data_IF_339330938294
#
_entry.id   IF_339330938294
#
_cell.length_a   1.000
_cell.length_b   1.000
_cell.length_c   1.000
_cell.angle_alpha   90.00
_cell.angle_beta   90.00
_cell.angle_gamma   90.00
#
_symmetry.space_group_name_H-M   'P 1'
#
loop_
_entity.id
_entity.type
_entity.pdbx_description
1 polymer ?
#
# COMPACT_ATOMS: atom_id res chain seq x y z
N UNK A 1 -20.57 -29.44 42.02
CA UNK A 1 -19.28 -29.07 41.13
C UNK A 1 -18.46 -29.80 40.30
N UNK A 2 -18.87 -29.13 38.90
CA UNK A 2 -18.27 -30.11 37.97
C UNK A 2 -17.79 -28.68 36.90
N UNK A 3 -16.50 -28.69 36.68
CA UNK A 3 -16.01 -27.42 35.86
C UNK A 3 -16.51 -27.40 34.34
N UNK A 4 -16.45 -25.98 34.04
CA UNK A 4 -16.31 -25.76 32.16
C UNK A 4 -15.56 -26.86 31.59
N UNK A 5 -15.23 -26.20 30.58
CA UNK A 5 -14.34 -26.08 29.28
C UNK A 5 -15.25 -25.36 28.33
N UNK A 6 -14.93 -24.20 28.14
CA UNK A 6 -15.71 -23.40 27.16
C UNK A 6 -14.71 -23.12 26.08
N UNK A 7 -13.98 -23.58 24.54
CA UNK A 7 -13.08 -23.72 23.94
C UNK A 7 -13.67 -22.03 23.23
N UNK A 8 -13.55 -20.98 23.39
CA UNK A 8 -13.18 -19.76 22.87
C UNK A 8 -12.26 -19.65 21.63
N UNK A 9 -12.95 -20.17 20.52
CA UNK A 9 -11.93 -19.80 18.92
C UNK A 9 -11.82 -18.49 18.94
N UNK A 10 -10.78 -18.06 18.94
CA UNK A 10 -10.46 -16.59 18.83
C UNK A 10 -10.26 -16.47 16.91
N UNK A 11 -10.94 -16.30 15.94
CA UNK A 11 -11.36 -16.00 14.93
C UNK A 11 -10.25 -14.42 14.72
N UNK A 12 -9.23 -14.69 14.49
CA UNK A 12 -8.41 -12.91 14.52
C UNK A 12 -8.64 -12.75 12.79
N UNK A 13 -8.51 -11.95 13.30
CA UNK A 13 -9.83 -11.37 11.83
C UNK A 13 -8.31 -10.74 11.62
N UNK A 14 -7.66 -11.29 10.50
CA UNK A 14 -6.55 -9.97 9.87
C UNK A 14 -7.20 -8.83 9.02
N UNK A 15 -6.83 -7.67 10.06
CA UNK A 15 -7.47 -6.46 9.32
C UNK A 15 -6.47 -6.27 8.57
N UNK A 16 -6.96 -6.69 6.92
CA UNK A 16 -6.18 -6.20 5.80
C UNK A 16 -6.84 -5.09 5.42
N UNK A 17 -6.21 -3.92 5.67
CA UNK A 17 -6.30 -2.54 5.93
C UNK A 17 -6.85 -2.07 4.29
N UNK A 18 -8.28 -2.27 3.80
CA UNK A 18 -8.48 -2.03 2.85
C UNK A 18 -7.82 -0.50 2.69
N UNK A 19 -6.83 -0.08 1.73
CA UNK A 19 -6.79 1.11 1.74
C UNK A 19 -7.90 2.45 0.91
N UNK A 20 -8.38 1.28 0.03
CA UNK A 20 -9.65 2.41 -0.12
C UNK A 20 -10.89 2.30 0.47
N UNK A 21 -11.59 3.17 1.09
CA UNK A 21 -12.63 2.91 1.39
C UNK A 21 -14.00 2.84 0.54
N UNK A 22 -14.88 1.33 0.02
CA UNK A 22 -15.91 1.25 -0.68
C UNK A 22 -15.59 1.38 -1.76
N UNK A 23 -14.58 0.76 -2.76
CA UNK A 23 -14.17 0.57 -3.51
C UNK A 23 -15.23 -0.48 -4.72
N UNK A 24 -15.91 -0.67 -4.14
CA UNK A 24 -17.94 -1.74 -4.60
C UNK A 24 -18.50 -0.67 -4.38
N UNK A 25 -18.83 0.52 -4.29
CA UNK A 25 -20.15 1.20 -4.08
C UNK A 25 -20.90 0.57 -3.71
N UNK A 26 -20.77 -0.30 -2.22
CA UNK A 26 -21.91 -0.89 -1.65
C UNK A 26 -21.79 -0.60 -0.17
N UNK A 27 -22.60 -0.45 0.32
CA UNK A 27 -22.66 -0.60 1.86
C UNK A 27 -23.55 -1.76 2.18
N UNK A 28 -23.73 -2.56 3.04
CA UNK A 28 -24.86 -3.55 3.46
C UNK A 28 -25.83 -3.80 2.10
N UNK A 29 -25.24 -4.09 1.10
CA UNK A 29 -26.40 -4.39 -0.39
C UNK A 29 -27.16 -3.80 -0.80
N UNK A 30 -26.85 -1.84 -0.44
CA UNK A 30 -27.29 -0.82 -0.94
C UNK A 30 -26.41 -0.18 -1.37
N UNK A 31 -26.25 1.10 -2.33
CA UNK A 31 -25.65 1.47 -2.98
C UNK A 31 -24.96 2.24 -2.21
N UNK A 32 -23.75 3.25 -2.15
CA UNK A 32 -22.95 4.11 -1.45
C UNK A 32 -21.78 4.48 -1.97
N UNK A 33 -21.98 5.86 -1.49
CA UNK A 33 -21.04 6.65 -2.36
C UNK A 33 -19.95 6.81 -1.10
N UNK A 34 -19.65 6.33 -0.18
CA UNK A 34 -19.40 6.33 1.44
C UNK A 34 -17.82 6.73 1.49
N UNK A 35 -17.00 7.26 1.62
CA UNK A 35 -15.79 7.79 1.28
C UNK A 35 -15.41 8.16 0.00
N UNK A 36 -15.87 8.21 -0.67
CA UNK A 36 -15.39 9.34 -1.93
C UNK A 36 -16.60 10.21 -2.33
N UNK A 37 -15.59 11.45 -2.78
CA UNK A 37 -15.62 13.00 -2.85
C UNK A 37 -15.57 12.83 -4.53
N UNK A 38 -16.15 14.10 -5.08
CA UNK A 38 -16.41 14.56 -6.43
C UNK A 38 -16.70 16.05 -6.65
N UNK A 39 -16.13 16.29 -7.54
CA UNK A 39 -16.47 17.49 -8.82
C UNK A 39 -16.87 17.87 -9.41
N UNK A 40 -17.98 18.78 -9.70
CA UNK A 40 -18.88 19.04 -10.50
C UNK A 40 -20.07 18.21 -10.47
N UNK A 41 -20.34 17.41 -11.27
CA UNK A 41 -22.16 16.32 -11.12
C UNK A 41 -21.86 15.46 -10.34
N UNK A 42 -23.15 14.91 -9.64
CA UNK A 42 -23.10 14.30 -8.84
C UNK A 42 -22.81 13.17 -9.39
N UNK A 43 -21.84 12.05 -8.94
CA UNK A 43 -21.76 10.62 -9.38
C UNK A 43 -23.89 9.64 -9.05
N UNK A 44 -23.90 8.85 -9.95
CA UNK A 44 -24.67 8.31 -10.39
C UNK A 44 -24.72 6.72 -9.73
N UNK A 45 -26.00 5.75 -9.08
CA UNK A 45 -25.80 4.62 -8.72
C UNK A 45 -26.35 4.14 -9.76
N UNK A 46 -26.02 2.50 -10.21
CA UNK A 46 -26.50 2.02 -10.87
C UNK A 46 -26.83 0.49 -10.40
N UNK A 47 -27.65 -0.12 -10.81
CA UNK A 47 -27.62 -1.53 -10.18
C UNK A 47 -27.33 -2.24 -11.79
N UNK A 48 -25.79 -2.17 -12.01
CA UNK A 48 -24.92 -2.87 -12.98
C UNK A 48 -23.62 -3.39 -12.50
N UNK A 49 -23.58 -4.17 -11.45
CA UNK A 49 -22.23 -4.41 -11.10
C UNK A 49 -21.52 -5.02 -11.91
N UNK A 50 -20.01 -4.71 -11.50
CA UNK A 50 -19.07 -5.32 -12.63
C UNK A 50 -18.75 -7.08 -11.69
N UNK A 51 -17.61 -8.37 -12.49
CA UNK A 51 -17.98 -9.31 -12.26
C UNK A 51 -17.50 -9.40 -10.95
N UNK A 52 -18.02 -10.05 -10.06
CA UNK A 52 -17.77 -10.54 -8.53
C UNK A 52 -17.18 -8.67 -7.48
N UNK A 53 -17.77 -7.62 -8.65
CA UNK A 53 -17.94 -6.35 -7.49
C UNK A 53 -18.93 -6.07 -6.97
N UNK A 54 -20.12 -6.80 -6.90
CA UNK A 54 -21.22 -6.59 -6.31
C UNK A 54 -22.61 -6.42 -7.51
N UNK A 55 -23.44 -5.63 -6.80
CA UNK A 55 -25.03 -5.62 -8.00
C UNK A 55 -24.56 -3.81 -8.34
N UNK A 56 -24.16 -3.14 -7.33
CA UNK A 56 -24.32 -1.73 -7.45
C UNK A 56 -22.55 -1.22 -8.44
N UNK A 57 -22.81 -0.30 -9.20
CA UNK A 57 -21.62 0.41 -10.04
C UNK A 57 -21.63 1.59 -9.65
N UNK A 58 -20.73 2.31 -9.59
CA UNK A 58 -21.01 4.45 -9.94
C UNK A 58 -21.05 4.72 -11.27
N UNK A 59 -21.46 5.60 -11.86
CA UNK A 59 -21.77 6.32 -13.05
C UNK A 59 -21.08 8.11 -12.88
N UNK A 60 -20.31 8.24 -13.32
CA UNK A 60 -19.60 9.44 -14.12
C UNK A 60 -19.76 10.33 -15.17
N UNK A 61 -20.22 11.33 -14.97
CA UNK A 61 -20.33 12.00 -16.25
C UNK A 61 -19.18 12.45 -16.82
N UNK A 62 -18.23 12.25 -18.49
CA UNK A 62 -16.91 13.16 -18.67
C UNK A 62 -16.75 14.61 -18.50
N UNK A 63 -16.05 15.36 -18.33
CA UNK A 63 -15.41 16.50 -18.23
C UNK A 63 -15.85 17.49 -19.02
N UNK A 64 -16.31 18.60 -18.74
CA UNK A 64 -16.76 19.56 -19.93
C UNK A 64 -16.29 20.70 -19.85
N UNK A 65 -15.37 21.22 -20.81
CA UNK A 65 -14.57 22.66 -20.61
C UNK A 65 -15.56 24.15 -20.86
N UNK A 66 -16.30 24.33 -21.18
CA UNK A 66 -17.60 24.75 -21.49
C UNK A 66 -18.56 24.60 -20.52
N UNK A 67 -18.07 23.56 -19.41
CA UNK A 67 -19.48 23.23 -18.58
C UNK A 67 -18.34 22.92 -17.21
N UNK A 68 -18.84 22.10 -16.43
CA UNK A 68 -17.70 22.01 -15.01
C UNK A 68 -16.34 20.99 -15.62
N UNK A 69 -15.49 21.38 -15.41
CA UNK A 69 -14.36 20.87 -15.59
C UNK A 69 -13.30 21.35 -14.21
N UNK A 70 -12.35 20.40 -13.81
CA UNK A 70 -12.84 18.70 -14.15
C UNK A 70 -14.00 17.82 -13.38
N UNK A 71 -14.28 17.03 -13.87
CA UNK A 71 -15.55 16.20 -13.69
C UNK A 71 -14.69 14.86 -13.27
N UNK A 72 -14.43 14.59 -11.65
CA UNK A 72 -13.90 13.81 -10.84
C UNK A 72 -15.00 13.01 -10.01
N UNK A 73 -14.70 11.98 -9.96
CA UNK A 73 -14.64 11.29 -8.43
C UNK A 73 -13.72 10.73 -7.97
N UNK A 74 -13.10 11.02 -6.77
CA UNK A 74 -11.84 10.85 -5.97
C UNK A 74 -12.38 10.41 -4.80
N UNK A 75 -11.00 9.69 -4.46
CA UNK A 75 -10.91 9.44 -2.70
C UNK A 75 -8.95 9.74 -2.63
N UNK A 76 -9.15 10.51 -0.90
CA UNK A 76 -8.13 10.73 -0.88
C UNK A 76 -7.25 9.80 -0.09
N UNK A 77 -5.89 9.44 -0.11
CA UNK A 77 -4.67 8.42 0.08
C UNK A 77 -4.39 9.20 1.25
N UNK A 78 -4.57 8.71 2.20
CA UNK A 78 -4.16 9.36 3.49
C UNK A 78 -2.86 8.25 4.37
N UNK A 79 -2.57 7.41 3.97
CA UNK A 79 -1.31 6.50 4.57
C UNK A 79 -0.40 6.30 3.54
N UNK A 80 -0.59 6.96 1.82
CA UNK A 80 0.25 7.21 1.08
C UNK A 80 1.80 8.22 1.62
N UNK A 81 3.05 8.03 0.92
CA UNK A 81 4.23 8.74 0.97
C UNK A 81 4.72 9.28 -0.49
N UNK A 82 5.25 10.48 -0.88
CA UNK A 82 5.86 10.40 -1.95
C UNK A 82 6.60 9.69 -2.43
N UNK A 83 7.05 9.36 -3.42
CA UNK A 83 8.25 8.37 -4.20
C UNK A 83 7.48 6.89 -3.88
N UNK A 84 6.67 6.44 -3.69
CA UNK A 84 5.98 5.55 -2.84
C UNK A 84 5.03 4.79 -3.98
N UNK A 85 5.64 3.32 -4.61
CA UNK A 85 4.89 2.82 -5.36
C UNK A 85 3.60 2.30 -5.15
N UNK A 86 2.06 2.45 -6.00
CA UNK A 86 0.96 1.53 -5.79
C UNK A 86 0.68 1.27 -6.85
N UNK A 87 -0.22 0.29 -6.54
CA UNK A 87 -1.18 -0.68 -7.89
C UNK A 87 -2.55 -0.20 -7.60
N UNK A 88 -3.08 0.56 -8.52
CA UNK A 88 -4.67 0.37 -8.72
C UNK A 88 -5.21 -0.53 -9.41
N UNK A 89 -6.28 -0.94 -8.95
CA UNK A 89 -6.84 -2.32 -9.69
C UNK A 89 -8.61 -1.75 -9.98
N UNK A 90 -9.41 -1.62 -10.82
CA UNK A 90 -10.72 -1.43 -11.11
C UNK A 90 -11.37 -1.98 -12.43
N UNK A 91 -12.39 -2.04 -12.24
CA UNK A 91 -13.30 -2.08 -13.68
C UNK A 91 -14.03 -0.97 -13.71
N UNK A 92 -13.99 -0.70 -15.23
CA UNK A 92 -14.37 0.32 -16.32
C UNK A 92 -15.35 0.46 -17.09
N UNK A 93 -16.24 0.52 -17.63
CA UNK A 93 -16.87 0.80 -19.28
C UNK A 93 -17.66 2.20 -19.26
N UNK A 94 -17.69 2.54 -20.41
CA UNK A 94 -18.29 3.34 -21.11
C UNK A 94 -19.95 2.47 -20.93
N UNK A 95 -20.86 3.56 -20.86
CA UNK A 95 -22.45 3.67 -20.88
C UNK A 95 -23.00 3.37 -22.39
N UNK A 96 -22.04 3.70 -23.49
CA UNK A 96 -22.73 3.40 -24.95
C UNK A 96 -21.53 3.38 -25.58
N UNK A 97 -21.11 2.59 -27.19
CA UNK A 97 -19.91 2.17 -27.79
C UNK A 97 -19.68 3.51 -29.04
N UNK A 98 -20.80 4.92 -28.97
CA UNK A 98 -20.21 5.90 -29.38
C UNK A 98 -20.55 6.87 -28.44
N UNK A 99 -19.17 7.82 -28.76
CA UNK A 99 -18.95 9.20 -27.72
C UNK A 99 -18.93 9.23 -26.49
N UNK A 100 -18.81 8.12 -25.91
CA UNK A 100 -18.09 7.99 -24.51
C UNK A 100 -16.48 8.36 -24.85
N UNK A 101 -16.32 9.30 -24.36
CA UNK A 101 -14.53 9.84 -24.43
C UNK A 101 -13.74 8.63 -23.63
N UNK A 102 -14.18 8.21 -23.05
CA UNK A 102 -13.63 6.90 -22.36
C UNK A 102 -13.66 6.61 -20.73
N UNK A 103 -13.41 5.27 -20.02
CA UNK A 103 -13.53 5.45 -18.87
C UNK A 103 -12.08 4.89 -17.87
N UNK A 104 -11.95 6.19 -17.49
CA UNK A 104 -10.51 5.85 -16.57
C UNK A 104 -10.09 6.02 -15.24
N UNK A 105 -9.21 5.04 -14.80
CA UNK A 105 -9.22 4.92 -13.38
C UNK A 105 -7.70 5.58 -13.16
N UNK A 106 -7.04 6.06 -11.85
CA UNK A 106 -5.47 6.56 -11.80
C UNK A 106 -5.12 7.28 -10.50
N UNK A 107 -3.75 7.98 -10.71
CA UNK A 107 -3.51 8.57 -9.73
C UNK A 107 -3.72 10.10 -9.56
N UNK A 108 -4.03 10.93 -8.75
CA UNK A 108 -4.21 12.31 -9.05
C UNK A 108 -3.84 12.94 -7.62
N UNK A 109 -3.81 14.21 -7.73
CA UNK A 109 -3.60 14.78 -6.10
C UNK A 109 -4.45 16.15 -5.77
N UNK A 110 -4.96 16.60 -4.87
CA UNK A 110 -5.88 17.65 -4.03
C UNK A 110 -3.54 18.45 -3.81
N UNK A 111 -4.00 19.49 -4.77
CA UNK A 111 -2.89 21.04 -4.76
C UNK A 111 -4.16 22.25 -4.40
N UNK A 112 -3.66 22.83 -2.99
CA UNK A 112 -4.84 24.42 -3.56
C UNK A 112 -6.23 24.13 -3.53
N UNK A 113 -6.88 23.21 -3.40
CA UNK A 113 -8.32 23.00 -3.57
C UNK A 113 -8.85 23.16 -4.97
N UNK A 114 -7.74 22.59 -5.55
CA UNK A 114 -7.90 22.01 -6.94
C UNK A 114 -7.49 20.51 -7.15
N UNK A 115 -8.04 19.71 -7.93
CA UNK A 115 -7.89 18.44 -8.38
C UNK A 115 -7.51 18.12 -9.50
N UNK A 116 -6.33 17.67 -9.66
CA UNK A 116 -5.66 17.26 -11.05
C UNK A 116 -5.26 15.22 -11.06
N UNK A 117 -5.67 14.90 -11.96
CA UNK A 117 -5.43 13.74 -12.58
C UNK A 117 -3.88 13.88 -12.80
N UNK A 118 -2.97 12.65 -12.66
CA UNK A 118 -1.71 12.50 -13.10
C UNK A 118 -1.75 11.87 -14.05
N UNK A 119 -1.62 10.57 -13.77
CA UNK A 119 -1.80 9.42 -14.90
C UNK A 119 -2.81 8.40 -14.83
N UNK A 120 -3.26 8.06 -15.89
CA UNK A 120 -4.55 7.50 -15.78
C UNK A 120 -4.52 5.92 -16.82
N UNK A 121 -4.97 4.96 -16.58
CA UNK A 121 -5.23 3.53 -17.26
C UNK A 121 -6.90 4.16 -17.59
N UNK A 122 -7.57 3.74 -19.16
CA UNK A 122 -8.81 3.32 -19.61
C UNK A 122 -8.94 2.50 -20.70
N UNK A 123 -10.31 2.36 -20.94
CA UNK A 123 -10.66 1.72 -21.60
C UNK A 123 -12.17 2.42 -22.32
N UNK A 124 -12.07 2.30 -23.61
CA UNK A 124 -13.26 2.98 -24.43
C UNK A 124 -14.73 1.98 -24.86
N UNK A 125 -14.59 0.52 -24.19
CA UNK A 125 -15.34 -0.32 -24.23
C UNK A 125 -16.68 -0.30 -23.58
N UNK A 126 -17.70 -0.40 -24.28
CA UNK A 126 -19.08 -1.20 -23.55
C UNK A 126 -19.03 -2.15 -22.80
N UNK A 127 -18.48 -2.77 -22.46
CA UNK A 127 -18.33 -4.39 -21.46
C UNK A 127 -17.17 -3.99 -20.55
N UNK A 128 -17.47 -4.67 -19.78
CA UNK A 128 -16.47 -4.63 -18.42
C UNK A 128 -15.28 -4.93 -18.88
N UNK A 129 -14.11 -4.13 -18.27
CA UNK A 129 -13.04 -3.84 -18.63
C UNK A 129 -12.08 -3.66 -17.48
N UNK A 130 -11.65 -5.04 -16.80
CA UNK A 130 -10.60 -5.03 -15.82
C UNK A 130 -9.22 -4.11 -16.14
N UNK A 131 -9.17 -3.25 -15.34
CA UNK A 131 -7.99 -2.62 -15.22
C UNK A 131 -6.76 -2.41 -14.26
N UNK A 132 -5.31 -2.33 -14.49
CA UNK A 132 -4.87 -2.02 -13.54
C UNK A 132 -3.56 -0.89 -13.85
N UNK A 133 -3.23 -0.58 -12.89
CA UNK A 133 -2.04 0.95 -13.49
C UNK A 133 -0.99 0.68 -11.75
N UNK A 134 0.08 0.53 -12.10
CA UNK A 134 1.46 0.18 -11.32
C UNK A 134 1.78 1.95 -11.46
N UNK A 135 2.20 2.77 -10.20
CA UNK A 135 2.87 3.95 -10.72
C UNK A 135 3.88 4.32 -9.24
N UNK A 136 4.29 5.49 -9.41
CA UNK A 136 5.17 6.32 -8.50
C UNK A 136 4.09 7.26 -7.60
N UNK A 137 3.33 7.43 -6.81
CA UNK A 137 3.15 8.30 -5.96
C UNK A 137 4.23 9.86 -6.14
N UNK A 138 3.74 10.26 -7.36
CA UNK A 138 4.21 11.92 -7.15
C UNK A 138 3.87 12.76 -6.31
N UNK A 139 4.14 13.73 -5.71
CA UNK A 139 3.18 14.74 -4.90
C UNK A 139 4.22 15.99 -4.33
N UNK A 140 4.03 17.32 -4.47
CA UNK A 140 4.78 18.10 -3.67
C UNK A 140 4.18 18.83 -1.86
N UNK A 141 4.90 18.93 -0.95
CA UNK A 141 4.97 18.86 0.23
C UNK A 141 3.89 20.20 0.54
N UNK A 142 2.68 19.58 1.29
CA UNK A 142 1.53 20.27 1.22
C UNK A 142 0.12 19.42 0.17
N UNK A 143 0.59 18.96 -0.64
CA UNK A 143 -0.56 18.62 -1.69
C UNK A 143 -1.31 17.12 -0.93
N UNK A 144 -2.38 16.79 -1.55
CA UNK A 144 -2.78 15.35 -1.09
C UNK A 144 -3.04 14.22 -2.47
N UNK A 145 -2.08 13.42 -2.13
CA UNK A 145 -2.49 12.14 -3.09
C UNK A 145 -3.69 11.93 -3.39
N UNK A 146 -4.06 11.20 -4.32
CA UNK A 146 -5.80 10.62 -4.51
C UNK A 146 -5.81 9.40 -6.24
N UNK A 147 -6.81 8.86 -5.15
CA UNK A 147 -6.97 8.32 -6.81
C UNK A 147 -8.57 8.33 -7.39
N UNK A 148 -7.91 8.49 -8.45
CA UNK A 148 -9.54 9.53 -9.43
C UNK A 148 -9.92 8.46 -10.43
N UNK A 149 -11.04 8.88 -10.50
CA UNK A 149 -12.02 8.11 -11.11
C UNK A 149 -12.50 9.30 -12.68
N UNK A 150 -12.29 9.13 -13.81
CA UNK A 150 -13.25 10.03 -14.47
C UNK A 150 -13.68 9.25 -15.79
N UNK A 151 -14.51 9.96 -16.52
CA UNK A 151 -15.16 9.89 -17.80
C UNK A 151 -14.66 10.18 -19.02
N UNK A 152 -12.98 10.65 -19.36
CA UNK A 152 -12.36 11.82 -19.80
C UNK A 152 -13.13 13.07 -19.78
N UNK A 153 -12.82 13.58 -20.87
CA UNK A 153 -13.21 14.81 -21.41
C UNK A 153 -13.69 15.75 -22.65
N UNK A 154 -13.99 16.55 -22.92
CA UNK A 154 -14.86 17.19 -24.04
C UNK A 154 -14.61 18.80 -24.16
N UNK A 155 -14.12 18.93 -25.42
CA UNK A 155 -13.95 20.58 -25.63
C UNK A 155 -14.74 21.31 -25.65
N UNK A 156 -15.89 20.68 -26.27
CA UNK A 156 -17.35 21.06 -26.61
C UNK A 156 -18.40 21.61 -25.83
N UNK A 157 -19.77 22.02 -26.10
CA UNK A 157 -20.93 22.00 -25.24
C UNK A 157 -21.53 20.68 -25.65
N UNK A 158 -20.89 19.41 -25.73
CA UNK A 158 -21.44 18.44 -25.95
C UNK A 158 -21.82 17.46 -24.54
N UNK A 159 -23.10 16.71 -24.66
CA UNK A 159 -23.28 15.62 -23.38
C UNK A 159 -22.88 14.10 -23.84
N UNK A 160 -21.73 13.84 -23.79
CA UNK A 160 -21.24 12.69 -24.40
C UNK A 160 -21.78 11.49 -22.95
N UNK A 161 -21.89 10.09 -23.49
CA UNK A 161 -22.35 9.03 -22.69
C UNK A 161 -21.32 9.08 -21.29
N UNK A 162 -22.00 8.22 -20.28
CA UNK A 162 -20.98 8.27 -19.28
C UNK A 162 -19.87 7.50 -19.15
N UNK A 163 -19.24 7.26 -18.30
CA UNK A 163 -18.38 5.90 -17.42
C UNK A 163 -18.91 5.38 -16.15
N UNK A 164 -19.00 4.28 -15.98
CA UNK A 164 -19.22 3.00 -14.94
C UNK A 164 -17.23 2.87 -14.58
N UNK A 165 -17.79 2.75 -13.63
CA UNK A 165 -16.87 1.99 -12.32
C UNK A 165 -17.25 1.32 -11.21
N UNK A 166 -16.49 0.48 -11.19
CA UNK A 166 -16.53 -0.94 -9.55
C UNK A 166 -14.95 -1.52 -9.76
N UNK A 167 -15.53 -2.11 -8.17
CA UNK A 167 -14.55 -3.19 -7.93
C UNK A 167 -13.21 -2.40 -7.75
N UNK A 168 -12.79 -1.18 -7.25
CA UNK A 168 -11.79 0.17 -7.03
C UNK A 168 -10.70 -0.69 -6.31
N UNK A 169 -9.41 -1.21 -6.17
CA UNK A 169 -8.73 -1.41 -5.21
C UNK A 169 -7.61 -0.88 -5.32
N UNK A 170 -6.96 -0.17 -3.93
CA UNK A 170 -5.81 0.04 -4.07
C UNK A 170 -4.64 -0.71 -3.27
N UNK A 171 -3.70 -1.92 -3.66
CA UNK A 171 -2.76 -2.97 -3.41
C UNK A 171 -1.76 -2.20 -2.43
N UNK A 172 -1.54 -3.60 -1.69
CA UNK A 172 -0.49 -3.00 -0.98
C UNK A 172 0.71 -2.88 -1.61
N UNK A 173 1.66 -1.54 -1.17
CA UNK A 173 3.15 -1.51 -1.81
C UNK A 173 4.01 -2.50 -2.53
N UNK A 174 3.92 -3.24 -3.52
CA UNK A 174 4.95 -4.11 -3.98
C UNK A 174 6.08 -4.07 -3.73
N UNK A 175 6.08 -3.33 -2.75
CA UNK A 175 7.95 -3.40 -2.41
C UNK A 175 8.30 -4.16 -1.43
N UNK A 176 9.32 -4.89 -1.13
CA UNK A 176 9.99 -5.89 -0.10
C UNK A 176 10.52 -4.43 0.84
N UNK A 177 9.44 -3.65 1.22
CA UNK A 177 9.80 -3.45 2.19
C UNK A 177 9.68 -3.61 3.82
N UNK A 178 10.95 -3.92 4.25
CA UNK A 178 11.13 -4.69 5.94
C UNK A 178 10.13 -3.92 6.58
N UNK A 179 9.27 -4.00 7.48
CA UNK A 179 8.51 -3.84 8.16
C UNK A 179 9.79 -3.50 9.80
N UNK A 180 9.52 -2.78 9.98
CA UNK A 180 10.52 -2.03 10.91
C UNK A 180 10.16 -3.03 12.08
N UNK A 181 11.72 -4.09 12.20
CA UNK A 181 12.12 -4.70 13.59
C UNK A 181 11.60 -4.07 14.43
N UNK A 182 11.65 -4.71 15.66
CA UNK A 182 12.03 -4.54 17.44
C UNK A 182 13.20 -4.62 16.90
N UNK A 183 14.04 -3.45 17.21
CA UNK A 183 15.45 -3.41 17.55
C UNK A 183 16.06 -4.70 18.32
N UNK A 184 16.97 -5.01 17.38
CA UNK A 184 17.92 -6.27 18.47
C UNK A 184 19.17 -5.42 19.96
N UNK A 185 18.49 -5.83 20.98
CA UNK A 185 19.34 -5.55 21.77
C UNK A 185 21.02 -5.63 22.00
N UNK A 186 21.60 -4.86 22.29
CA UNK A 186 23.47 -5.39 22.08
C UNK A 186 24.35 -4.82 23.32
N UNK A 187 25.33 -5.77 23.48
CA UNK A 187 26.40 -5.36 24.31
C UNK A 187 27.84 -5.49 24.07
N UNK A 188 28.37 -4.73 24.15
CA UNK A 188 29.98 -5.34 23.54
C UNK A 188 30.53 -5.69 24.93
N UNK A 189 31.68 -6.38 25.21
CA UNK A 189 32.07 -6.78 26.41
C UNK A 189 33.48 -7.13 26.12
N UNK A 190 34.68 -5.71 26.18
CA UNK A 190 35.48 -5.59 26.03
C UNK A 190 36.83 -6.59 25.98
N UNK A 191 36.56 -7.20 27.60
CA UNK A 191 37.53 -8.29 28.47
C UNK A 191 37.25 -9.33 27.65
N UNK A 192 36.42 -10.18 27.22
CA UNK A 192 35.86 -11.54 26.97
C UNK A 192 35.92 -10.99 25.27
N UNK A 193 35.88 -10.45 24.48
CA UNK A 193 35.77 -9.49 23.16
C UNK A 193 34.41 -10.77 22.58
N UNK A 194 33.72 -10.58 23.74
CA UNK A 194 31.97 -11.16 22.90
C UNK A 194 30.66 -10.17 22.81
N UNK A 195 30.58 -9.95 21.72
CA UNK A 195 29.01 -9.45 21.50
C UNK A 195 27.74 -9.83 21.95
N UNK A 196 26.79 -9.75 22.82
CA UNK A 196 25.41 -10.06 23.65
C UNK A 196 24.52 -9.41 22.73
N UNK A 197 23.76 -10.40 21.94
CA UNK A 197 22.72 -9.93 21.58
C UNK A 197 20.75 -10.56 21.86
N UNK A 198 20.12 -9.82 22.19
CA UNK A 198 18.65 -10.15 22.68
C UNK A 198 17.71 -9.92 21.73
N UNK A 199 16.72 -10.80 21.72
CA UNK A 199 15.52 -10.09 20.79
C UNK A 199 14.39 -10.56 21.37
N UNK A 200 13.37 -9.94 21.04
CA UNK A 200 11.68 -10.14 21.83
C UNK A 200 11.36 -11.44 20.84
N UNK A 201 11.94 -11.89 19.48
CA UNK A 201 11.69 -12.88 18.73
C UNK A 201 12.77 -13.89 18.53
N UNK A 202 12.91 -15.56 18.60
CA UNK A 202 13.25 -16.36 18.22
C UNK A 202 14.31 -15.98 17.03
N UNK A 203 15.69 -16.16 17.17
CA UNK A 203 16.94 -15.71 16.26
C UNK A 203 16.54 -17.02 15.32
N UNK A 204 16.93 -17.11 14.02
CA UNK A 204 16.73 -18.13 12.68
C UNK A 204 17.78 -17.86 12.18
N UNK A 205 18.49 -19.10 11.81
CA UNK A 205 19.54 -19.24 10.62
C UNK A 205 20.85 -19.16 11.34
N UNK A 206 21.83 -18.48 10.69
CA UNK A 206 23.31 -18.19 10.84
C UNK A 206 23.45 -16.77 11.01
N UNK A 207 24.90 -15.91 11.27
CA UNK A 207 25.13 -14.69 11.43
C UNK A 207 26.18 -14.32 11.01
N UNK A 208 26.50 -13.29 10.44
CA UNK A 208 27.30 -13.01 9.84
C UNK A 208 28.29 -11.75 9.95
N UNK A 209 29.46 -11.67 10.23
CA UNK A 209 29.78 -10.71 10.64
C UNK A 209 30.78 -9.48 9.79
N UNK A 210 30.47 -8.52 9.74
CA UNK A 210 31.38 -7.45 8.51
C UNK A 210 31.92 -6.49 9.31
N UNK A 211 33.47 -6.14 8.70
CA UNK A 211 34.24 -4.78 9.07
C UNK A 211 33.56 -4.00 8.52
N UNK A 212 34.12 -2.69 8.45
CA UNK A 212 33.54 -1.00 7.66
C UNK A 212 33.76 -0.97 6.76
N UNK A 213 34.68 -1.97 5.99
CA UNK A 213 35.30 -1.91 4.45
C UNK A 213 34.28 -3.53 3.73
N UNK A 214 33.05 -3.75 4.11
CA UNK A 214 32.21 -4.96 3.59
C UNK A 214 32.67 -6.37 4.39
N UNK A 215 34.28 -6.24 4.05
CA UNK A 215 34.88 -7.80 4.37
C UNK A 215 34.40 -8.59 5.25
N UNK A 216 33.88 -9.80 5.27
CA UNK A 216 33.24 -10.52 5.98
C UNK A 216 34.05 -11.09 7.02
N UNK A 217 34.08 -11.09 8.05
CA UNK A 217 34.86 -11.77 9.43
C UNK A 217 34.58 -13.56 9.62
N UNK A 218 35.30 -14.01 10.65
CA UNK A 218 34.90 -15.22 11.35
C UNK A 218 34.63 -14.87 12.51
N UNK A 219 33.82 -15.43 13.25
CA UNK A 219 32.70 -15.19 14.29
C UNK A 219 32.30 -16.56 14.67
N UNK A 220 32.49 -16.98 16.16
CA UNK A 220 31.83 -17.97 16.70
C UNK A 220 30.81 -17.63 17.56
N UNK A 221 29.55 -18.04 16.93
CA UNK A 221 28.12 -17.64 17.34
C UNK A 221 27.72 -19.36 18.49
N UNK A 222 27.59 -18.58 19.71
CA UNK A 222 26.73 -19.64 20.68
C UNK A 222 25.17 -18.94 20.65
N UNK A 223 24.76 -20.30 20.91
CA UNK A 223 23.16 -19.71 21.26
C UNK A 223 22.76 -20.27 22.57
N UNK A 224 22.71 -18.88 23.37
CA UNK A 224 22.56 -19.18 24.32
C UNK A 224 20.83 -19.69 25.14
N UNK A 225 20.05 -18.52 23.90
CA UNK A 225 18.49 -19.02 23.89
C UNK A 225 18.07 -19.11 23.02
N UNK A 226 16.64 -19.41 22.71
CA UNK A 226 16.02 -19.01 21.43
C UNK A 226 16.22 -17.77 20.93
N UNK A 227 16.53 -16.51 21.89
CA UNK A 227 15.83 -15.17 22.17
C UNK A 227 17.44 -14.28 22.63
N UNK A 228 18.59 -15.30 22.32
CA UNK A 228 20.17 -14.57 23.11
C UNK A 228 20.77 -15.28 22.55
N UNK A 229 21.88 -14.44 21.64
CA UNK A 229 23.27 -15.25 21.07
C UNK A 229 24.53 -14.38 21.71
N UNK A 230 25.28 -15.13 21.70
CA UNK A 230 27.24 -14.81 22.05
C UNK A 230 27.86 -15.15 20.87
N UNK A 231 28.67 -13.67 21.14
CA UNK A 231 29.27 -13.32 18.93
C UNK A 231 30.65 -13.57 19.79
N UNK A 232 31.39 -14.37 19.67
CA UNK A 232 33.03 -14.30 20.26
C UNK A 232 33.79 -13.91 19.10
N UNK A 233 34.31 -12.29 19.07
CA UNK A 233 34.97 -11.95 17.85
C UNK A 233 36.61 -11.38 18.23
N UNK A 234 37.30 -12.77 18.23
CA UNK A 234 38.61 -12.81 18.63
C UNK A 234 39.69 -11.82 18.05
N UNK A 235 39.52 -11.95 16.65
CA UNK A 235 39.80 -11.26 15.44
C UNK A 235 39.83 -9.47 15.46
N UNK A 236 38.65 -9.37 16.04
CA UNK A 236 38.39 -7.63 16.06
C UNK A 236 39.33 -6.74 16.10
N UNK A 237 40.12 -6.23 15.58
CA UNK A 237 40.87 -4.95 15.90
C UNK A 237 39.71 -4.03 16.06
N UNK A 238 40.42 -3.01 17.09
CA UNK A 238 39.70 -1.65 16.60
C UNK A 238 38.58 -1.21 15.68
N UNK A 239 37.96 -0.61 15.99
CA UNK A 239 37.13 -0.55 14.35
C UNK A 239 35.24 -0.80 14.67
N UNK A 240 34.85 -0.02 13.89
CA UNK A 240 33.23 -0.22 13.27
C UNK A 240 33.05 -1.80 12.84
N UNK A 241 31.83 -2.20 13.43
CA UNK A 241 31.09 -3.87 12.51
C UNK A 241 29.90 -3.65 12.51
N UNK A 242 29.76 -4.56 11.67
CA UNK A 242 27.78 -4.92 11.16
C UNK A 242 27.88 -5.99 11.21
N UNK A 243 26.64 -6.49 11.58
CA UNK A 243 26.39 -8.19 12.01
C UNK A 243 24.96 -8.36 11.09
N UNK A 244 24.74 -9.43 10.41
CA UNK A 244 23.92 -9.69 9.78
C UNK A 244 22.94 -10.43 10.69
N UNK A 245 21.87 -10.45 10.63
CA UNK A 245 20.87 -11.75 11.84
C UNK A 245 19.72 -11.94 11.56
N UNK A 246 19.14 -12.90 11.48
CA UNK A 246 17.80 -13.07 11.23
C UNK A 246 17.23 -13.58 12.39
N UNK A 247 15.81 -12.93 12.41
CA UNK A 247 14.71 -13.31 13.49
C UNK A 247 13.55 -13.85 13.40
N UNK A 248 12.31 -14.13 14.23
CA UNK A 248 10.96 -14.25 14.04
C UNK A 248 10.52 -13.23 13.02
N UNK A 249 11.03 -12.33 12.90
CA UNK A 249 10.29 -10.93 12.18
C UNK A 249 11.52 -11.05 11.20
N UNK A 250 12.03 -11.35 10.53
CA UNK A 250 13.43 -11.11 9.57
C UNK A 250 14.26 -11.13 9.68
N UNK A 251 15.12 -9.97 8.52
CA UNK A 251 16.44 -9.63 8.38
C UNK A 251 16.81 -8.69 9.24
N UNK A 252 17.90 -8.26 10.12
CA UNK A 252 18.49 -7.31 11.00
C UNK A 252 19.76 -7.41 10.67
N UNK A 253 19.77 -5.97 10.59
CA UNK A 253 21.53 -5.64 11.01
C UNK A 253 21.99 -4.73 12.24
N UNK A 254 22.67 -4.76 13.14
CA UNK A 254 23.48 -4.94 14.56
C UNK A 254 24.85 -4.04 14.03
N UNK A 255 25.06 -2.68 14.26
CA UNK A 255 26.03 -2.11 14.40
C UNK A 255 26.72 -1.89 15.80
N UNK A 256 27.98 -2.27 15.75
CA UNK A 256 28.85 -2.00 17.10
C UNK A 256 30.04 -1.74 17.03
N UNK A 257 30.96 -1.32 17.99
CA UNK A 257 32.36 -0.72 18.04
C UNK A 257 33.01 -1.40 18.99
N UNK A 258 34.33 -2.02 18.21
CA UNK A 258 35.26 -2.27 18.74
C UNK A 258 36.41 -0.34 19.49
N UNK A 259 36.71 -0.71 20.51
CA UNK A 259 37.45 -0.01 20.79
C UNK A 259 39.05 -0.50 21.52
#
# INVERSE_FOLDING_TARGET
MKSLLLTSFLLLSALAHAQLFNGSFEQVGSPSLAGWEWTCDDPESVNEGAPNSGEWSVTKQPGNAKGCFPNFLFQRLSDVQPGQMRTLTGWVRCTASLGCPGAFIGFGRLSNGMVMAEENAGSNATEWTFLAITDTIEFDPGDTALVVLNGGFVGGPALPPAANFDGIELLAPQGISSVPGTPISQRWDAISRTLYLGSVTPFQGGVTLFDATGRMLPAIVRRASPTNLQIDVEAATSGVYFLRVVNGEGERAVRFVVN
#
